data_IF_621952491291
#
_entry.id   IF_621952491291
#
_cell.length_a   1.000
_cell.length_b   1.000
_cell.length_c   1.000
_cell.angle_alpha   90.00
_cell.angle_beta   90.00
_cell.angle_gamma   90.00
#
_symmetry.space_group_name_H-M   'P 1'
#
loop_
_entity.id
_entity.type
_entity.pdbx_description
1 polymer ?
#
# COMPACT_ATOMS: atom_id res chain seq x y z
N UNK A 1 -6.13 -0.38 0.57
CA UNK A 1 -7.45 -1.00 1.65
C UNK A 1 -8.61 -0.65 1.08
N UNK A 2 -8.84 0.57 0.30
CA UNK A 2 -9.96 0.59 -0.27
C UNK A 2 -10.45 -0.16 -1.30
N UNK A 3 -9.37 -0.82 -2.03
CA UNK A 3 -10.15 -1.39 -3.52
C UNK A 3 -9.80 -3.13 -2.62
N UNK A 4 -9.22 -3.26 -1.61
CA UNK A 4 -9.37 -4.97 -0.92
C UNK A 4 -10.94 -5.63 -0.91
N UNK A 5 -12.11 -5.07 -0.91
CA UNK A 5 -13.39 -5.36 -1.13
C UNK A 5 -13.36 -6.24 -2.93
N UNK A 6 -13.04 -5.23 -3.55
CA UNK A 6 -12.40 -6.11 -4.89
C UNK A 6 -11.68 -6.82 -4.67
N UNK A 7 -10.66 -7.15 -4.25
CA UNK A 7 -10.14 -8.57 -4.34
C UNK A 7 -10.36 -9.27 -3.79
N UNK A 8 -11.24 -9.12 -2.65
CA UNK A 8 -11.97 -10.67 -1.96
C UNK A 8 -13.11 -11.09 -2.92
N UNK A 9 -13.51 -10.24 -3.73
CA UNK A 9 -14.74 -10.67 -5.05
C UNK A 9 -13.67 -11.53 -5.76
N UNK A 10 -12.77 -11.49 -5.96
CA UNK A 10 -11.82 -12.15 -7.25
C UNK A 10 -11.57 -13.33 -6.04
N UNK A 11 -10.68 -13.49 -5.23
CA UNK A 11 -10.61 -14.54 -4.32
C UNK A 11 -11.41 -15.13 -3.61
N UNK A 12 -13.03 -14.75 -3.47
CA UNK A 12 -13.76 -15.43 -2.51
C UNK A 12 -13.46 -14.99 -0.88
N UNK A 13 -14.52 -14.96 -0.23
CA UNK A 13 -14.25 -14.80 0.89
C UNK A 13 -13.25 -15.26 2.06
N UNK A 14 -13.37 -16.75 2.02
CA UNK A 14 -12.40 -17.44 2.70
C UNK A 14 -11.18 -17.96 2.21
N UNK A 15 -10.62 -18.01 1.14
CA UNK A 15 -9.90 -18.06 0.33
C UNK A 15 -8.92 -16.68 0.35
N UNK A 16 -9.92 -15.83 0.22
CA UNK A 16 -9.32 -14.30 0.62
C UNK A 16 -8.34 -13.82 1.61
N UNK A 17 -8.77 -14.47 2.92
CA UNK A 17 -8.41 -14.05 4.22
C UNK A 17 -7.25 -15.31 3.89
N UNK A 18 -7.65 -16.45 3.32
CA UNK A 18 -5.78 -17.43 3.69
C UNK A 18 -5.24 -16.98 2.97
N UNK A 19 -4.98 -16.71 1.42
CA UNK A 19 -3.74 -15.80 1.05
C UNK A 19 -3.62 -14.76 1.44
N UNK A 20 -4.93 -13.81 2.25
CA UNK A 20 -4.18 -12.14 2.63
C UNK A 20 -3.11 -12.37 3.76
N UNK A 21 -3.66 -13.59 4.93
CA UNK A 21 -2.68 -14.10 6.17
C UNK A 21 -0.96 -14.73 5.08
N UNK A 22 -1.32 -15.03 4.84
CA UNK A 22 0.29 -15.63 3.35
C UNK A 22 0.88 -14.73 2.88
N UNK A 23 0.33 -13.20 2.28
CA UNK A 23 0.88 -12.67 1.31
C UNK A 23 1.04 -11.90 2.74
N UNK A 24 0.80 -11.54 3.83
CA UNK A 24 1.95 -10.54 4.49
C UNK A 24 2.55 -11.08 5.69
N UNK A 25 2.62 -12.29 5.28
CA UNK A 25 3.78 -13.50 6.75
C UNK A 25 5.35 -13.23 5.36
N UNK A 26 4.63 -13.60 4.34
CA UNK A 26 5.73 -13.23 3.10
C UNK A 26 6.57 -12.34 3.06
N UNK A 27 5.46 -11.19 3.27
CA UNK A 27 5.99 -9.70 2.73
C UNK A 27 6.46 -9.43 4.36
N UNK A 28 6.19 -9.34 5.34
CA UNK A 28 6.83 -9.41 6.55
C UNK A 28 8.07 -10.21 6.94
N UNK A 29 8.26 -11.44 6.42
CA UNK A 29 9.53 -12.05 6.38
C UNK A 29 10.50 -11.87 5.39
N UNK A 30 10.28 -10.88 4.12
CA UNK A 30 10.82 -10.37 3.35
C UNK A 30 11.19 -8.81 3.78
N UNK A 31 10.13 -8.19 4.57
CA UNK A 31 11.19 -7.07 4.94
C UNK A 31 12.35 -7.18 6.02
N UNK A 32 11.52 -8.42 7.31
CA UNK A 32 12.52 -8.22 7.82
C UNK A 32 14.13 -8.68 7.03
N UNK A 33 13.89 -9.52 6.38
CA UNK A 33 15.30 -10.43 5.65
C UNK A 33 16.18 -9.30 4.86
N UNK A 34 15.44 -8.32 4.64
CA UNK A 34 16.18 -7.13 3.90
C UNK A 34 17.08 -5.84 4.85
N UNK A 35 15.67 -6.14 5.66
CA UNK A 35 16.34 -5.08 7.32
C UNK A 35 18.04 -5.57 7.77
N UNK A 36 17.65 -6.48 8.20
CA UNK A 36 18.70 -7.73 8.73
C UNK A 36 19.65 -7.90 7.67
N UNK A 37 19.55 -7.77 6.35
CA UNK A 37 20.88 -7.71 5.21
C UNK A 37 21.51 -6.35 5.04
N UNK A 38 20.25 -5.79 5.14
CA UNK A 38 21.03 -3.75 5.65
C UNK A 38 21.89 -3.09 6.90
N UNK A 39 21.56 -4.21 8.02
CA UNK A 39 21.87 -4.18 9.16
C UNK A 39 23.10 -4.93 8.88
N UNK A 40 23.86 -6.32 8.24
CA UNK A 40 24.87 -6.72 8.32
C UNK A 40 25.97 -5.67 7.54
N UNK A 41 26.00 -5.46 6.59
CA UNK A 41 26.16 -4.74 5.15
C UNK A 41 26.61 -3.60 6.17
N UNK A 42 25.72 -2.48 6.66
CA UNK A 42 26.11 -1.25 7.27
C UNK A 42 27.65 -1.45 8.38
N UNK A 43 27.21 -2.44 8.94
CA UNK A 43 28.38 -2.97 10.01
C UNK A 43 30.09 -3.21 9.20
N UNK A 44 29.64 -4.13 8.23
CA UNK A 44 30.96 -4.46 7.38
C UNK A 44 31.08 -3.28 6.53
N UNK A 45 30.39 -2.10 6.26
CA UNK A 45 31.01 -1.25 5.48
C UNK A 45 30.81 0.32 6.21
N UNK A 46 30.88 0.46 8.02
CA UNK A 46 31.08 1.48 8.62
C UNK A 46 30.25 2.50 8.44
N UNK A 47 28.87 2.03 7.75
CA UNK A 47 28.04 3.24 7.27
C UNK A 47 26.54 3.45 7.89
N UNK A 48 26.22 4.51 8.91
CA UNK A 48 25.23 3.98 9.65
C UNK A 48 23.53 4.33 8.98
N UNK A 49 23.97 4.48 7.51
CA UNK A 49 22.56 4.75 6.92
C UNK A 49 22.83 4.21 5.50
N UNK A 50 21.77 3.11 5.00
CA UNK A 50 21.68 2.79 3.43
C UNK A 50 20.69 2.72 2.90
N UNK A 51 21.15 3.42 1.58
CA UNK A 51 19.52 2.82 0.81
C UNK A 51 19.10 2.09 0.09
N UNK A 52 17.88 1.51 -0.05
CA UNK A 52 17.37 -0.04 -0.44
C UNK A 52 18.33 -0.50 -1.93
N UNK A 53 19.04 0.02 -2.48
CA UNK A 53 19.89 -0.18 -3.95
C UNK A 53 21.44 -0.65 -3.21
N UNK A 54 21.89 0.33 -2.38
CA UNK A 54 23.37 0.51 -1.70
C UNK A 54 22.64 -0.62 -0.98
N UNK A 55 21.91 -1.14 -0.53
CA UNK A 55 21.91 -2.22 0.17
C UNK A 55 22.11 -4.32 -0.58
N UNK A 56 21.19 -3.60 -1.61
CA UNK A 56 21.82 -4.60 -2.68
C UNK A 56 22.87 -4.52 -3.37
N UNK A 57 23.77 -3.28 -3.56
CA UNK A 57 24.97 -3.27 -4.03
C UNK A 57 25.91 -3.73 -2.78
N UNK A 58 26.14 -3.87 -1.99
CA UNK A 58 26.90 -4.51 -0.59
C UNK A 58 26.63 -6.04 -0.39
N UNK A 59 25.37 -6.74 -1.01
CA UNK A 59 25.41 -7.71 -0.36
C UNK A 59 25.68 -8.61 -1.81
N UNK A 60 25.97 -7.83 -3.07
CA UNK A 60 26.49 -8.62 -4.20
C UNK A 60 28.08 -7.99 -4.19
N UNK A 61 28.66 -7.16 -3.84
CA UNK A 61 30.19 -6.94 -3.49
C UNK A 61 30.14 -7.74 -2.54
N UNK A 62 30.39 -8.66 -1.79
CA UNK A 62 30.34 -8.99 -0.18
C UNK A 62 30.23 -10.71 -1.01
N UNK A 63 29.52 -10.88 -1.49
CA UNK A 63 29.13 -12.15 -2.64
C UNK A 63 30.07 -12.63 -3.04
N UNK A 64 30.20 -13.88 -3.69
CA UNK A 64 30.83 -14.69 -4.21
C UNK A 64 31.80 -14.00 -5.53
N UNK A 65 32.94 -14.69 -5.70
CA UNK A 65 33.76 -14.36 -6.80
C UNK A 65 33.16 -13.62 -8.32
N UNK A 66 32.31 -14.54 -8.92
CA UNK A 66 31.82 -14.37 -9.70
C UNK A 66 30.42 -13.12 -9.86
N UNK A 67 30.06 -12.66 -8.90
CA UNK A 67 28.87 -11.81 -9.04
C UNK A 67 29.63 -10.30 -8.49
N UNK A 68 30.05 -10.35 -8.10
CA UNK A 68 31.36 -9.40 -6.58
C UNK A 68 31.45 -8.13 -8.17
N UNK A 69 31.82 -8.19 -9.25
CA UNK A 69 32.18 -7.15 -9.92
C UNK A 69 30.72 -6.71 -10.60
N UNK A 70 29.48 -7.24 -10.37
CA UNK A 70 28.40 -6.31 -11.14
C UNK A 70 27.91 -6.21 -9.97
N UNK A 71 27.92 -5.94 -9.05
CA UNK A 71 27.49 -4.74 -7.88
C UNK A 71 26.90 -3.30 -8.34
N UNK A 72 27.38 -2.73 -8.91
CA UNK A 72 26.85 -1.53 -9.29
C UNK A 72 25.50 -1.97 -10.39
N UNK A 73 25.64 -2.75 -11.45
CA UNK A 73 24.65 -2.87 -11.69
C UNK A 73 23.30 -3.61 -11.35
N UNK A 74 23.91 -4.50 -10.34
CA UNK A 74 22.60 -4.77 -9.17
C UNK A 74 21.86 -3.29 -8.54
N UNK A 75 22.51 -2.37 -8.67
CA UNK A 75 21.90 -1.06 -7.51
C UNK A 75 20.96 -0.46 -8.69
N UNK A 76 21.73 -0.50 -10.04
CA UNK A 76 20.57 -0.05 -11.26
C UNK A 76 19.47 -0.37 -11.35
N UNK A 77 19.59 -2.17 -11.76
CA UNK A 77 18.33 -2.94 -11.70
C UNK A 77 16.92 -2.52 -10.38
N UNK A 78 17.70 -2.33 -9.31
CA UNK A 78 16.55 -2.53 -8.13
C UNK A 78 16.45 -0.55 -7.96
N UNK A 79 17.20 0.59 -8.49
CA UNK A 79 16.66 1.72 -8.51
C UNK A 79 15.44 1.82 -9.77
N UNK A 80 15.76 1.21 -10.98
CA UNK A 80 15.07 0.97 -12.07
C UNK A 80 13.47 0.38 -11.19
N UNK A 81 13.71 -0.63 -10.83
CA UNK A 81 12.28 -1.82 -10.10
C UNK A 81 11.65 -0.74 -9.14
N UNK A 82 12.29 0.11 -8.47
CA UNK A 82 11.78 0.88 -7.24
C UNK A 82 11.05 2.36 -7.87
N UNK A 83 11.76 2.70 -8.81
CA UNK A 83 10.91 3.92 -9.46
C UNK A 83 10.19 3.46 -10.39
N UNK A 84 9.81 2.36 -11.09
CA UNK A 84 8.54 2.01 -11.90
C UNK A 84 7.62 1.60 -10.94
N UNK A 85 7.31 0.95 -9.85
CA UNK A 85 6.93 0.56 -8.55
C UNK A 85 6.00 1.89 -8.32
N UNK A 86 7.42 3.02 -7.90
CA UNK A 86 6.54 4.14 -7.10
C UNK A 86 5.56 5.10 -8.39
N UNK A 87 5.97 4.90 -9.64
CA UNK A 87 5.51 5.61 -10.72
C UNK A 87 3.87 4.91 -11.18
N UNK A 88 3.95 3.55 -10.62
CA UNK A 88 2.66 3.04 -11.19
C UNK A 88 1.78 3.31 -9.72
N UNK A 89 2.16 3.12 -8.59
CA UNK A 89 1.44 4.08 -7.65
C UNK A 89 1.11 5.40 -7.47
N UNK A 90 2.06 5.74 -8.06
CA UNK A 90 1.06 7.48 -8.00
C UNK A 90 0.34 7.33 -9.15
N UNK A 91 0.36 6.69 -10.28
CA UNK A 91 -0.90 6.67 -11.24
C UNK A 91 -2.12 6.39 -10.71
N UNK A 92 -1.87 4.95 -9.92
CA UNK A 92 -3.15 4.80 -9.39
C UNK A 92 -3.94 5.62 -8.30
N UNK A 93 -2.92 6.31 -7.67
CA UNK A 93 -3.80 7.56 -6.79
C UNK A 93 -3.96 8.55 -7.43
N UNK A 94 -3.73 9.15 -8.07
CA UNK A 94 -4.39 10.29 -9.69
C UNK A 94 -5.21 9.66 -9.74
N UNK A 95 -5.72 8.62 -10.25
CA UNK A 95 -6.99 7.57 -10.72
C UNK A 95 -7.75 7.39 -10.29
N UNK A 96 -7.87 7.13 -8.51
CA UNK A 96 -8.34 6.87 -7.46
C UNK A 96 -8.91 8.95 -6.72
N UNK A 97 -7.85 9.06 -6.98
CA UNK A 97 -8.50 10.92 -6.58
C UNK A 97 -9.73 11.74 -7.28
N UNK A 98 -8.98 11.48 -9.03
CA UNK A 98 -10.08 12.08 -9.97
C UNK A 98 -11.52 11.20 -10.13
N UNK A 99 -11.65 9.93 -9.75
CA UNK A 99 -12.69 9.17 -8.96
C UNK A 99 -13.50 9.75 -8.26
N UNK A 100 -12.95 9.89 -7.18
CA UNK A 100 -13.67 10.28 -6.12
C UNK A 100 -13.95 11.80 -6.14
N UNK A 101 -13.33 12.68 -6.76
CA UNK A 101 -13.69 13.84 -6.90
C UNK A 101 -14.72 14.11 -8.16
N UNK A 102 -14.82 12.99 -9.07
CA UNK A 102 -16.32 13.22 -10.35
C UNK A 102 -17.19 13.08 -9.59
N UNK A 103 -17.39 12.00 -8.84
CA UNK A 103 -18.55 11.36 -8.15
C UNK A 103 -18.84 12.61 -7.18
N UNK A 104 -18.01 13.27 -6.02
CA UNK A 104 -18.58 14.27 -5.43
C UNK A 104 -19.10 15.24 -6.01
N UNK A 105 -18.37 16.01 -7.29
CA UNK A 105 -18.93 16.95 -8.08
C UNK A 105 -20.20 16.77 -9.07
N UNK A 106 -19.99 15.77 -9.24
CA UNK A 106 -21.50 14.78 -9.98
C UNK A 106 -22.39 14.98 -9.02
N UNK A 107 -22.33 14.87 -7.86
CA UNK A 107 -23.88 15.19 -7.00
C UNK A 107 -23.89 16.10 -6.48
N UNK A 108 -22.76 16.88 -6.09
CA UNK A 108 -23.12 18.11 -5.56
C UNK A 108 -23.31 19.60 -6.43
N UNK A 109 -22.83 19.26 -7.73
CA UNK A 109 -22.90 20.66 -8.63
C UNK A 109 -23.27 20.32 -9.77
N UNK A 110 -23.54 19.10 -10.19
CA UNK A 110 -23.99 18.79 -11.40
C UNK A 110 -22.90 18.56 -12.70
N UNK A 111 -21.57 18.98 -12.12
CA UNK A 111 -20.83 19.31 -13.35
C UNK A 111 -20.79 17.46 -13.87
N UNK A 112 -20.83 17.47 -14.97
CA UNK A 112 -20.43 15.74 -15.69
C UNK A 112 -19.19 16.27 -16.67
N UNK A 113 -17.95 16.18 -16.15
CA UNK A 113 -16.84 16.01 -16.41
C UNK A 113 -16.17 14.61 -16.77
N UNK A 114 -15.79 14.72 -17.87
CA UNK A 114 -14.35 13.58 -18.07
C UNK A 114 -13.44 13.59 -17.03
N UNK A 115 -13.71 12.09 -17.01
CA UNK A 115 -12.56 11.78 -15.63
C UNK A 115 -11.09 12.34 -16.24
N UNK A 116 -10.91 12.33 -17.44
CA UNK A 116 -9.18 12.34 -17.96
C UNK A 116 -8.78 13.62 -17.56
N UNK A 117 -10.25 14.85 -17.11
CA UNK A 117 -9.92 15.67 -17.30
C UNK A 117 -9.84 16.22 -15.88
N UNK A 118 -10.48 15.39 -14.49
CA UNK A 118 -10.32 15.70 -13.54
C UNK A 118 -9.00 15.21 -13.15
N UNK A 119 -8.32 14.30 -13.79
CA UNK A 119 -6.71 13.86 -13.98
C UNK A 119 -5.79 15.10 -13.65
N UNK A 120 -6.19 16.16 -14.84
CA UNK A 120 -5.05 16.77 -15.57
C UNK A 120 -5.35 17.86 -14.85
N UNK A 121 -6.64 18.59 -14.41
CA UNK A 121 -6.61 19.46 -13.27
C UNK A 121 -5.92 18.94 -11.57
N UNK A 122 -6.18 17.89 -11.18
CA UNK A 122 -5.14 17.08 -10.22
C UNK A 122 -4.14 17.42 -10.01
N UNK A 123 -3.16 17.25 -11.19
CA UNK A 123 -2.00 17.16 -11.87
C UNK A 123 -1.12 18.14 -11.38
N UNK A 124 -2.04 19.75 -11.77
CA UNK A 124 -1.48 20.75 -11.20
C UNK A 124 -1.10 21.37 -10.10
N UNK A 125 -2.08 21.08 -8.87
CA UNK A 125 -1.62 21.72 -7.80
C UNK A 125 -1.03 20.24 -6.92
N UNK A 126 -0.95 19.28 -7.22
CA UNK A 126 0.35 18.11 -7.15
C UNK A 126 1.55 18.34 -7.36
N UNK A 127 1.79 18.87 -7.97
CA UNK A 127 3.15 19.07 -9.07
C UNK A 127 3.31 20.75 -8.49
N UNK A 128 2.55 21.18 -7.94
CA UNK A 128 3.00 22.64 -6.95
C UNK A 128 3.44 22.10 -5.63
N UNK A 129 3.00 20.97 -5.33
CA UNK A 129 2.94 20.46 -3.77
C UNK A 129 4.33 19.43 -3.74
N UNK A 130 4.93 18.98 -4.80
CA UNK A 130 6.21 18.19 -5.11
C UNK A 130 7.05 18.86 -5.46
N UNK A 131 6.87 20.37 -5.92
CA UNK A 131 7.59 21.13 -5.79
C UNK A 131 8.21 21.97 -4.46
N UNK A 132 7.94 21.33 -3.63
CA UNK A 132 7.63 21.86 -2.15
C UNK A 132 9.23 20.98 -1.22
N UNK A 133 10.56 21.80 -1.57
CA UNK A 133 11.50 20.51 -0.86
C UNK A 133 11.93 20.73 -0.08
N UNK A 134 11.05 21.28 1.29
CA UNK A 134 11.45 20.81 2.50
C UNK A 134 9.99 20.05 3.18
N UNK A 135 10.10 18.72 3.11
CA UNK A 135 9.37 17.96 3.58
C UNK A 135 9.26 18.07 5.44
N UNK A 136 10.05 19.01 6.11
CA UNK A 136 9.39 19.74 7.16
C UNK A 136 8.58 20.59 7.19
N UNK A 137 7.91 20.87 6.32
CA UNK A 137 6.83 22.10 6.18
C UNK A 137 6.02 21.32 5.78
N UNK A 138 6.18 20.32 5.01
CA UNK A 138 4.54 19.25 5.01
C UNK A 138 4.56 18.25 5.97
N UNK A 139 4.86 17.86 6.91
CA UNK A 139 5.18 16.83 8.10
C UNK A 139 3.52 17.03 8.99
N UNK A 140 3.04 18.37 9.64
CA UNK A 140 2.12 19.14 10.19
C UNK A 140 0.70 18.77 9.49
N UNK A 141 0.99 19.25 8.26
CA UNK A 141 -0.51 18.74 7.25
C UNK A 141 -0.62 17.15 6.96
N UNK A 142 0.57 16.50 6.28
CA UNK A 142 0.60 15.38 6.45
C UNK A 142 -0.15 14.36 7.50
N UNK A 143 0.47 15.05 9.13
CA UNK A 143 -0.45 14.23 10.45
C UNK A 143 -1.66 14.88 10.20
N UNK A 144 -2.20 15.87 10.28
CA UNK A 144 -3.11 16.81 9.77
C UNK A 144 -4.36 15.12 8.24
N UNK A 145 -4.24 15.10 7.64
CA UNK A 145 -4.48 14.28 6.58
C UNK A 145 -4.47 13.16 7.13
N UNK A 146 -3.52 12.48 7.79
CA UNK A 146 -3.83 11.37 8.55
C UNK A 146 -4.56 11.17 9.50
N UNK A 147 -4.67 11.94 10.61
CA UNK A 147 -5.94 12.20 11.26
C UNK A 147 -7.28 12.31 10.18
N UNK A 148 -7.56 12.70 8.97
CA UNK A 148 -8.58 12.51 8.36
C UNK A 148 -8.49 11.40 7.48
N UNK A 149 -7.93 11.05 7.38
CA UNK A 149 -7.52 9.64 7.04
C UNK A 149 -8.58 8.44 7.64
N UNK A 150 -7.65 8.64 9.09
CA UNK A 150 -8.08 7.34 9.85
C UNK A 150 -9.84 7.47 10.49
N UNK A 151 -10.08 9.22 10.68
CA UNK A 151 -11.64 9.02 10.66
C UNK A 151 -12.68 8.56 9.61
N UNK A 152 -12.13 9.00 8.04
CA UNK A 152 -12.68 8.27 6.97
C UNK A 152 -12.49 7.07 6.92
N UNK A 153 -11.47 6.25 7.23
CA UNK A 153 -11.30 4.59 7.93
C UNK A 153 -12.51 4.13 8.53
N UNK A 154 -12.57 5.15 9.44
CA UNK A 154 -13.05 4.39 10.52
C UNK A 154 -14.83 4.45 10.22
N UNK A 155 -15.35 5.41 9.48
CA UNK A 155 -16.42 5.67 8.39
C UNK A 155 -16.47 4.67 7.89
N UNK A 156 -15.57 3.96 6.76
CA UNK A 156 -15.94 3.11 6.08
C UNK A 156 -15.85 1.86 6.73
N UNK A 157 -15.20 0.94 7.94
CA UNK A 157 -15.57 0.46 8.58
C UNK A 157 -16.72 0.17 9.64
N UNK A 158 -17.26 1.19 9.87
CA UNK A 158 -18.79 1.22 10.74
C UNK A 158 -19.92 0.95 9.35
N UNK A 159 -19.91 1.53 8.13
CA UNK A 159 -20.80 1.28 7.12
C UNK A 159 -20.51 0.04 6.78
N UNK A 160 -19.84 -0.66 6.82
CA UNK A 160 -18.89 -2.27 6.68
C UNK A 160 -19.71 -3.42 7.25
N UNK A 161 -19.66 -2.72 8.65
CA UNK A 161 -20.52 -3.68 9.91
C UNK A 161 -21.86 -3.07 9.81
N UNK A 162 -22.17 -2.08 9.51
CA UNK A 162 -24.19 -1.67 9.52
C UNK A 162 -24.61 -2.29 8.34
N UNK A 163 -23.85 -2.43 7.25
CA UNK A 163 -24.89 -2.75 5.93
C UNK A 163 -24.68 -4.68 5.29
N UNK A 164 -24.00 -5.50 6.59
CA UNK A 164 -23.89 -6.32 6.45
C UNK A 164 -25.07 -7.52 5.62
N UNK A 165 -24.84 -7.90 4.46
CA UNK A 165 -25.74 -8.86 3.80
C UNK A 165 -25.52 -10.30 4.63
N UNK A 166 -26.39 -11.63 4.11
CA UNK A 166 -26.18 -12.74 4.78
C UNK A 166 -24.73 -13.30 3.45
N UNK A 167 -23.98 -14.05 3.99
CA UNK A 167 -22.79 -14.86 3.62
C UNK A 167 -23.43 -15.87 2.63
N UNK A 168 -23.95 -16.17 2.58
CA UNK A 168 -24.91 -17.10 1.77
C UNK A 168 -25.20 -16.05 -0.09
N UNK A 169 -25.05 -14.84 0.00
CA UNK A 169 -24.87 -14.32 -1.35
C UNK A 169 -23.93 -13.37 -1.68
N UNK A 170 -22.64 -14.08 -1.18
CA UNK A 170 -21.30 -14.00 -1.44
C UNK A 170 -20.54 -15.23 -1.62
N UNK A 171 -19.27 -15.08 -2.84
CA UNK A 171 -18.66 -15.91 -3.38
C UNK A 171 -17.86 -16.65 -2.19
N UNK A 172 -18.01 -18.04 -1.81
CA UNK A 172 -17.12 -18.48 -0.43
C UNK A 172 -15.77 -18.72 -0.66
N UNK A 173 -15.75 -19.61 -2.24
CA UNK A 173 -14.23 -19.57 -2.53
C UNK A 173 -14.40 -19.32 -3.99
N UNK A 174 -13.24 -18.37 -4.61
CA UNK A 174 -13.23 -18.11 -5.54
C UNK A 174 -12.87 -18.71 -6.90
N UNK A 175 -12.67 -18.08 -8.07
CA UNK A 175 -11.98 -18.94 -9.45
C UNK A 175 -10.41 -18.80 -9.25
N UNK A 176 -9.60 -19.93 -9.93
CA UNK A 176 -8.60 -19.52 -9.85
C UNK A 176 -7.93 -18.46 -11.16
N UNK A 177 -8.71 -18.32 -12.03
CA UNK A 177 -8.61 -17.49 -13.01
C UNK A 177 -8.75 -15.72 -12.82
N UNK A 178 -9.29 -15.62 -11.31
CA UNK A 178 -9.09 -14.18 -10.88
C UNK A 178 -8.19 -14.21 -9.93
N UNK A 179 -7.41 -15.14 -9.28
CA UNK A 179 -6.56 -14.74 -8.64
C UNK A 179 -5.16 -14.04 -8.64
N UNK A 180 -4.85 -13.72 -10.22
CA UNK A 180 -3.71 -12.96 -10.11
C UNK A 180 -4.36 -11.24 -9.89
N UNK A 181 -5.52 -11.33 -10.32
CA UNK A 181 -6.03 -9.61 -9.95
C UNK A 181 -6.22 -9.68 -8.63
N UNK A 182 -6.48 -10.47 -7.63
CA UNK A 182 -6.81 -10.35 -5.97
C UNK A 182 -5.13 -10.30 -5.29
N UNK A 183 -4.08 -10.82 -6.25
CA UNK A 183 -2.20 -10.94 -5.72
C UNK A 183 -2.49 -9.31 -6.25
N UNK A 184 -2.51 -8.55 -7.32
CA UNK A 184 -1.98 -7.23 -7.29
C UNK A 184 -2.71 -6.51 -6.76
N UNK A 185 -4.31 -6.75 -6.56
CA UNK A 185 -4.45 -5.52 -5.82
C UNK A 185 -4.10 -5.74 -4.14
N UNK A 186 -3.60 -6.86 -3.49
CA UNK A 186 -3.20 -6.81 -2.75
C UNK A 186 -1.81 -6.27 -2.09
N UNK A 187 -1.51 -6.62 -3.07
CA UNK A 187 0.45 -6.14 -3.51
C UNK A 187 0.58 -4.86 -3.62
N UNK A 188 -0.52 -3.93 -4.17
CA UNK A 188 -0.27 -2.92 -4.62
C UNK A 188 -1.02 -2.24 -2.76
N UNK A 189 -1.86 -2.98 -2.16
CA UNK A 189 -2.31 -2.25 -0.58
C UNK A 189 -0.68 -2.77 0.14
N UNK A 190 0.21 -3.71 -0.47
CA UNK A 190 1.34 -3.56 0.97
C UNK A 190 2.81 -2.81 -0.14
N UNK A 191 2.04 -1.64 -0.64
CA UNK A 191 3.33 -0.93 -1.18
C UNK A 191 4.16 0.02 0.09
N UNK A 192 3.76 -0.42 1.36
CA UNK A 192 4.89 0.23 2.09
C UNK A 192 6.31 -0.18 2.07
N UNK A 193 6.59 -1.70 1.57
CA UNK A 193 7.80 -1.91 1.75
C UNK A 193 8.89 -1.32 0.99
N UNK A 194 8.43 -0.57 -0.34
CA UNK A 194 9.76 0.31 -1.14
C UNK A 194 10.25 1.44 0.12
N UNK A 195 9.42 2.14 1.11
CA UNK A 195 9.80 2.99 1.74
C UNK A 195 10.47 3.18 3.19
N UNK A 196 10.32 1.19 3.31
CA UNK A 196 11.10 0.50 4.61
C UNK A 196 12.57 1.42 5.35
N UNK A 197 13.41 1.57 3.99
CA UNK A 197 14.77 1.66 4.35
C UNK A 197 14.60 3.33 4.90
N UNK A 198 14.30 4.42 4.17
CA UNK A 198 13.76 5.37 4.36
C UNK A 198 13.22 5.45 5.79
N UNK A 199 12.27 4.51 6.28
CA UNK A 199 11.81 4.86 7.55
C UNK A 199 12.70 4.26 8.32
N UNK A 200 13.39 3.28 8.92
CA UNK A 200 14.36 2.83 9.27
C UNK A 200 15.44 3.95 9.85
N UNK A 201 15.87 4.52 8.63
CA UNK A 201 17.03 5.46 8.64
C UNK A 201 16.56 6.31 9.59
N UNK A 202 15.13 6.93 9.80
CA UNK A 202 14.72 7.76 10.31
C UNK A 202 14.12 7.67 11.73
N UNK A 203 14.04 6.56 12.19
CA UNK A 203 13.79 5.87 13.87
C UNK A 203 15.15 6.92 14.69
N UNK A 204 14.94 6.76 15.80
CA UNK A 204 15.92 7.44 16.65
C UNK A 204 16.48 5.75 17.28
N UNK A 205 16.05 5.10 17.03
CA UNK A 205 16.27 3.22 17.75
C UNK A 205 16.27 2.30 16.79
N UNK A 206 17.02 2.56 15.49
CA UNK A 206 17.05 1.52 14.46
C UNK A 206 16.83 0.33 14.71
N UNK A 207 17.70 -0.38 15.32
CA UNK A 207 17.54 -1.77 16.38
C UNK A 207 16.89 -2.30 16.56
N UNK A 208 15.95 -1.60 16.80
CA UNK A 208 13.93 -2.39 17.56
C UNK A 208 13.21 -2.47 16.64
N UNK A 209 13.56 -1.90 15.27
CA UNK A 209 12.72 -2.03 14.15
C UNK A 209 12.29 -3.65 13.78
N UNK A 210 13.57 -4.41 13.55
CA UNK A 210 13.30 -6.11 13.67
C UNK A 210 13.20 -6.77 15.12
N UNK A 211 13.24 -6.16 16.30
CA UNK A 211 12.78 -7.04 17.28
C UNK A 211 11.60 -7.61 17.40
N UNK A 212 11.17 -8.31 18.34
CA UNK A 212 10.26 -9.58 18.08
C UNK A 212 8.92 -8.51 18.39
N UNK A 213 8.83 -8.01 19.46
CA UNK A 213 7.84 -6.70 19.45
C UNK A 213 8.29 -5.53 18.60
N UNK A 214 9.01 -5.62 17.61
CA UNK A 214 9.19 -4.23 16.58
C UNK A 214 8.18 -3.35 16.20
N UNK A 215 8.75 -2.29 15.63
CA UNK A 215 7.66 -1.41 14.86
C UNK A 215 7.38 -2.59 13.51
N UNK A 216 7.88 -3.18 13.21
CA UNK A 216 7.77 -3.85 11.87
C UNK A 216 6.56 -4.54 11.78
N UNK A 217 6.85 -5.99 13.29
CA UNK A 217 5.69 -6.88 13.35
C UNK A 217 4.32 -6.35 14.07
N UNK A 218 4.66 -5.09 14.76
CA UNK A 218 3.49 -4.63 15.28
C UNK A 218 2.46 -3.65 14.29
N UNK A 219 3.39 -2.79 13.10
CA UNK A 219 2.64 -1.95 12.02
C UNK A 219 2.40 -3.46 11.04
N UNK A 220 2.79 -4.51 10.62
CA UNK A 220 2.17 -5.48 9.87
C UNK A 220 0.91 -6.18 10.81
N UNK A 221 1.07 -6.30 11.47
CA UNK A 221 0.05 -7.43 12.11
C UNK A 221 -1.37 -6.05 12.48
N UNK A 222 -1.31 -4.85 12.33
CA UNK A 222 -2.69 -3.84 12.60
C UNK A 222 -2.96 -3.57 11.47
N UNK A 223 -1.96 -3.53 10.14
CA UNK A 223 -2.42 -3.34 8.73
C UNK A 223 -2.77 -5.17 8.16
N UNK A 224 -2.40 -5.88 8.72
CA UNK A 224 -2.90 -6.71 8.12
C UNK A 224 -4.75 -7.13 8.96
N UNK A 225 -4.82 -6.85 10.35
CA UNK A 225 -6.32 -6.83 10.67
C UNK A 225 -7.02 -5.86 10.11
N UNK A 226 -6.78 -4.60 9.81
CA UNK A 226 -7.35 -3.60 9.04
C UNK A 226 -7.64 -4.41 7.67
N UNK A 227 -6.78 -4.78 6.73
CA UNK A 227 -7.28 -5.15 5.73
C UNK A 227 -8.07 -6.14 5.40
N UNK A 228 -8.28 -7.20 6.42
CA UNK A 228 -9.16 -8.25 6.67
C UNK A 228 -9.96 -8.33 6.98
N UNK A 229 -10.23 -6.91 8.05
CA UNK A 229 -11.82 -6.57 8.43
C UNK A 229 -12.28 -5.61 7.48
N UNK A 230 -11.74 -4.84 6.92
CA UNK A 230 -12.23 -3.88 5.34
C UNK A 230 -12.11 -4.50 4.40
N UNK A 231 -11.67 -6.22 4.05
CA UNK A 231 -11.75 -6.75 2.94
C UNK A 231 -12.51 -7.58 3.16
N UNK A 232 -12.95 -8.67 3.91
CA UNK A 232 -13.86 -9.67 4.58
C UNK A 232 -15.25 -8.95 4.72
N UNK A 233 -15.63 -7.20 5.80
CA UNK A 233 -16.72 -7.10 5.72
C UNK A 233 -17.15 -5.73 4.48
N UNK A 234 -15.67 -5.40 4.11
CA UNK A 234 -16.26 -4.40 2.85
C UNK A 234 -17.47 -5.25 1.52
N UNK A 235 -16.47 -6.64 1.34
CA UNK A 235 -17.15 -7.49 0.69
C UNK A 235 -18.59 -7.83 1.27
N UNK A 236 -18.49 -8.50 1.94
CA UNK A 236 -20.03 -8.58 2.89
C UNK A 236 -20.73 -7.92 2.40
N UNK A 237 -20.79 -6.44 2.72
CA UNK A 237 -21.30 -5.41 2.86
C UNK A 237 -22.36 -4.67 1.52
N UNK A 238 -21.26 -5.33 0.37
CA UNK A 238 -21.57 -4.84 -1.09
C UNK A 238 -21.48 -6.05 -1.98
N UNK A 239 -21.60 -6.77 -1.69
CA UNK A 239 -21.60 -8.29 -2.64
C UNK A 239 -20.69 -7.85 -4.14
N UNK A 240 -21.89 -8.65 -5.16
CA UNK A 240 -20.86 -8.28 -6.15
C UNK A 240 -21.19 -7.15 -7.10
N UNK A 241 -21.67 -6.02 -6.13
CA UNK A 241 -22.10 -4.70 -6.95
C UNK A 241 -20.48 -3.98 -6.38
N UNK A 242 -19.27 -4.67 -5.63
CA UNK A 242 -18.23 -4.24 -5.80
C UNK A 242 -17.54 -2.74 -6.99
N UNK A 243 -17.61 -1.86 -6.49
CA UNK A 243 -16.67 -1.16 -7.48
C UNK A 243 -14.94 -1.09 -7.31
N UNK A 244 -14.64 -0.23 -8.07
CA UNK A 244 -12.50 -0.19 -7.52
C UNK A 244 -12.59 -0.05 -6.05
N UNK A 245 -13.47 1.02 -5.48
CA UNK A 245 -12.55 1.54 -4.45
C UNK A 245 -14.42 1.32 -3.75
N UNK A 246 -13.74 0.85 -2.23
CA UNK A 246 -15.50 0.84 -1.65
C UNK A 246 -15.99 2.16 -1.25
N UNK A 247 -15.09 3.20 -1.53
CA UNK A 247 -15.69 4.60 -1.69
C UNK A 247 -16.89 5.07 -2.12
N UNK A 248 -17.02 4.34 -3.43
CA UNK A 248 -17.75 4.68 -4.68
C UNK A 248 -19.38 3.84 -4.33
N UNK A 249 -19.23 3.39 -3.47
CA UNK A 249 -19.80 2.18 -3.33
C UNK A 249 -21.24 2.93 -1.72
N UNK A 250 -20.74 3.85 -0.82
CA UNK A 250 -21.17 4.41 0.31
C UNK A 250 -22.53 4.84 -0.45
N UNK A 251 -23.67 5.11 0.29
CA UNK A 251 -25.37 5.53 -0.19
C UNK A 251 -25.41 7.23 -0.11
N UNK A 252 -25.87 7.48 -1.31
CA UNK A 252 -25.46 9.45 -1.36
C UNK A 252 -26.61 9.71 -0.67
N UNK A 253 -27.66 9.03 0.44
CA UNK A 253 -28.34 9.32 1.52
C UNK A 253 -28.00 9.08 3.11
N UNK A 254 -28.32 9.63 4.24
CA UNK A 254 -28.00 9.37 5.17
C UNK A 254 -29.07 8.00 5.69
#
# INVERSE_FOLDING_TARGET
MLSLPLAFKYSGLWLGIFLLIIMCVVSTYCCRQLVYSAHYISRIKGQDRIDYANVMRGAVEVGPAWIRDYGYAAKQVVNVNVFIAQLGFCCVYFVFMADNLQDFFAENANIYIAKSVWMVILLIPILAFCSIRKLSVLAPFAFAANMIYLVAVGIVIYFCLTHLQPTSNVVKFGRIRDLPLFFGTVMFAFEGVCVIMPVENRMEKPQFFISWNGVLNSSCLVVLAVFAVTGFYGYLAVGDAVKDTITLNLPDQP
#
